data_IF_736592182634
#
_entry.id   IF_736592182634
#
_cell.length_a   1.000
_cell.length_b   1.000
_cell.length_c   1.000
_cell.angle_alpha   90.00
_cell.angle_beta   90.00
_cell.angle_gamma   90.00
#
_symmetry.space_group_name_H-M   'P 1'
#
loop_
_entity.id
_entity.type
_entity.pdbx_description
1 polymer ?
#
# COMPACT_ATOMS: atom_id res chain seq x y z
N UNK A 1 -43.75 5.32 -8.18
CA UNK A 1 -42.96 4.43 -7.39
C UNK A 1 -41.95 4.98 -8.58
N UNK A 2 -40.89 5.60 -8.31
CA UNK A 2 -40.07 6.43 -9.29
C UNK A 2 -39.05 7.49 -8.24
N UNK A 3 -38.13 7.06 -8.13
CA UNK A 3 -37.29 8.29 -7.36
C UNK A 3 -35.86 7.53 -6.83
N UNK A 4 -35.72 6.15 -6.73
CA UNK A 4 -34.76 5.53 -6.24
C UNK A 4 -33.76 5.10 -7.46
N UNK A 5 -33.56 4.86 -8.51
CA UNK A 5 -32.84 5.00 -9.28
C UNK A 5 -31.37 5.89 -9.81
N UNK A 6 -32.15 7.32 -9.49
CA UNK A 6 -31.26 8.74 -9.61
C UNK A 6 -30.13 8.55 -8.56
N UNK A 7 -30.32 8.21 -7.26
CA UNK A 7 -29.85 8.52 -5.87
C UNK A 7 -28.63 7.49 -5.73
N UNK A 8 -29.21 6.09 -6.47
CA UNK A 8 -28.14 4.89 -6.73
C UNK A 8 -27.15 5.23 -7.50
N UNK A 9 -27.68 5.23 -8.84
CA UNK A 9 -26.44 5.65 -9.76
C UNK A 9 -25.49 6.44 -9.32
N UNK A 10 -25.68 8.25 -9.04
CA UNK A 10 -24.77 9.21 -8.41
C UNK A 10 -23.97 8.67 -7.25
N UNK A 11 -24.36 7.97 -6.43
CA UNK A 11 -23.59 7.45 -5.40
C UNK A 11 -22.47 6.42 -5.91
N UNK A 12 -23.01 5.72 -6.57
CA UNK A 12 -22.02 4.40 -7.42
C UNK A 12 -20.56 5.66 -8.18
N UNK A 13 -21.38 6.22 -9.17
CA UNK A 13 -20.48 7.43 -10.11
C UNK A 13 -19.44 7.79 -8.77
N UNK A 14 -19.91 8.40 -7.66
CA UNK A 14 -18.97 9.28 -6.90
C UNK A 14 -17.66 8.68 -6.04
N UNK A 15 -18.55 7.19 -6.36
CA UNK A 15 -17.37 6.16 -5.16
C UNK A 15 -16.10 5.42 -6.38
N UNK A 16 -16.93 5.75 -7.39
CA UNK A 16 -15.94 5.25 -9.04
C UNK A 16 -14.75 6.11 -9.31
N UNK A 17 -15.30 7.89 -9.06
CA UNK A 17 -14.32 9.17 -8.62
C UNK A 17 -13.90 8.72 -7.89
N UNK A 18 -13.84 8.81 -6.88
CA UNK A 18 -12.99 9.00 -5.95
C UNK A 18 -11.91 8.05 -5.98
N UNK A 19 -12.39 6.54 -5.90
CA UNK A 19 -11.34 5.09 -5.98
C UNK A 19 -10.23 5.69 -7.22
N UNK A 20 -10.53 6.34 -8.33
CA UNK A 20 -9.57 6.51 -9.65
C UNK A 20 -8.75 7.95 -9.45
N UNK A 21 -9.40 8.95 -8.08
CA UNK A 21 -8.64 10.01 -7.77
C UNK A 21 -7.39 9.46 -6.88
N UNK A 22 -7.55 8.81 -5.77
CA UNK A 22 -7.19 7.79 -5.13
C UNK A 22 -5.77 7.03 -6.07
N UNK A 23 -6.08 6.03 -6.89
CA UNK A 23 -5.14 5.62 -7.71
C UNK A 23 -4.46 6.16 -8.48
N UNK A 24 -5.38 7.32 -8.91
CA UNK A 24 -4.14 8.20 -9.83
C UNK A 24 -3.24 9.12 -8.70
N UNK A 25 -3.55 10.12 -7.93
CA UNK A 25 -2.54 10.67 -6.73
C UNK A 25 -1.46 9.54 -6.76
N UNK A 26 -2.07 8.06 -6.07
CA UNK A 26 -0.53 7.00 -5.88
C UNK A 26 0.14 7.06 -7.20
N UNK A 27 -0.15 6.78 -8.09
CA UNK A 27 0.13 6.42 -9.41
C UNK A 27 1.39 7.81 -10.09
N UNK A 28 0.53 8.87 -9.60
CA UNK A 28 1.61 10.21 -9.80
C UNK A 28 2.33 10.63 -8.94
N UNK A 29 2.32 9.96 -7.66
CA UNK A 29 3.55 10.28 -6.84
C UNK A 29 4.92 9.20 -7.40
N UNK A 30 4.30 7.65 -7.50
CA UNK A 30 5.32 6.80 -8.04
C UNK A 30 6.04 7.50 -9.28
N UNK A 31 5.25 7.93 -10.18
CA UNK A 31 6.05 7.88 -11.20
C UNK A 31 6.98 9.33 -11.27
N UNK A 32 6.21 10.45 -10.31
CA UNK A 32 7.16 11.88 -10.01
C UNK A 32 8.29 11.16 -9.68
N UNK A 33 8.43 10.29 -8.40
CA UNK A 33 9.16 9.57 -7.69
C UNK A 33 10.35 9.19 -8.57
N UNK A 34 10.22 8.05 -9.43
CA UNK A 34 11.04 7.58 -10.80
C UNK A 34 12.02 8.59 -11.41
N UNK A 35 10.61 9.17 -12.25
CA UNK A 35 11.18 10.59 -12.85
C UNK A 35 11.90 11.27 -12.39
N UNK A 36 12.26 11.94 -11.19
CA UNK A 36 13.18 12.43 -10.48
C UNK A 36 14.72 11.97 -10.48
N UNK A 37 14.14 10.75 -10.13
CA UNK A 37 15.62 9.32 -9.67
C UNK A 37 15.77 9.72 -11.44
N UNK A 38 15.90 9.31 -12.60
CA UNK A 38 15.49 9.42 -13.57
C UNK A 38 16.40 10.82 -14.67
N UNK A 39 15.77 11.68 -14.06
CA UNK A 39 16.58 13.24 -14.59
C UNK A 39 17.61 13.53 -13.31
N UNK A 40 17.87 12.69 -12.49
CA UNK A 40 19.07 13.31 -11.75
C UNK A 40 18.87 14.65 -11.23
N UNK A 41 17.48 14.35 -10.56
CA UNK A 41 17.00 15.69 -9.54
C UNK A 41 16.15 14.53 -8.47
N UNK A 42 16.47 13.99 -7.62
CA UNK A 42 16.17 13.12 -6.55
C UNK A 42 15.14 14.20 -5.70
N UNK A 43 15.87 15.09 -5.24
CA UNK A 43 15.21 16.36 -4.35
C UNK A 43 13.80 16.70 -5.40
N UNK A 44 13.69 16.62 -6.24
CA UNK A 44 12.33 17.14 -6.83
C UNK A 44 11.43 16.02 -7.11
N UNK A 45 11.73 14.80 -7.46
CA UNK A 45 11.86 13.42 -7.52
C UNK A 45 10.66 13.45 -6.06
N UNK A 46 11.21 13.52 -4.67
CA UNK A 46 10.37 13.05 -3.43
C UNK A 46 9.86 13.98 -3.26
N UNK A 47 10.03 15.72 -3.65
CA UNK A 47 9.06 16.50 -3.16
C UNK A 47 7.80 16.39 -3.28
N UNK A 48 7.83 15.97 -5.30
CA UNK A 48 6.53 15.56 -5.91
C UNK A 48 5.63 14.85 -5.26
N UNK A 49 6.80 13.98 -4.76
CA UNK A 49 5.92 12.32 -4.35
C UNK A 49 4.76 12.88 -3.07
N UNK A 50 5.42 13.06 -1.86
CA UNK A 50 5.26 14.10 -0.98
C UNK A 50 3.95 14.92 -1.10
N UNK A 51 4.15 15.66 -1.95
CA UNK A 51 3.18 16.33 -2.27
C UNK A 51 1.94 15.53 -2.90
N UNK A 52 2.08 14.98 -3.60
CA UNK A 52 1.12 13.80 -3.90
C UNK A 52 0.55 12.93 -2.86
N UNK A 53 1.22 12.50 -1.87
CA UNK A 53 0.37 12.25 -0.75
C UNK A 53 0.08 13.03 0.22
N UNK A 54 0.34 14.12 0.47
CA UNK A 54 -0.62 15.14 1.08
C UNK A 54 -1.61 15.38 0.22
N UNK A 55 -1.92 15.35 -1.01
CA UNK A 55 -3.09 15.97 -1.70
C UNK A 55 -3.82 14.03 -1.59
N UNK A 56 -3.19 13.27 -1.41
CA UNK A 56 -3.65 12.07 -1.12
C UNK A 56 -4.41 11.76 0.10
N UNK A 57 -4.06 12.27 1.20
CA UNK A 57 -4.26 12.48 2.64
C UNK A 57 -5.27 13.65 3.00
N UNK A 58 -5.19 14.96 2.19
CA UNK A 58 -6.65 15.78 2.37
C UNK A 58 -7.57 15.27 1.61
N UNK A 59 -7.47 14.77 0.43
CA UNK A 59 -8.34 13.84 -0.23
C UNK A 59 -9.70 13.09 0.49
N UNK A 60 -8.43 12.31 0.78
CA UNK A 60 -9.33 10.94 2.15
C UNK A 60 -9.97 11.67 2.58
N UNK A 61 -9.61 13.10 3.59
CA UNK A 61 -10.38 13.86 4.83
C UNK A 61 -10.97 14.48 4.53
N UNK A 62 -11.23 14.71 3.36
CA UNK A 62 -13.06 15.53 2.96
C UNK A 62 -13.67 14.79 2.32
N UNK A 63 -13.68 13.75 1.48
CA UNK A 63 -14.40 12.59 1.15
C UNK A 63 -15.20 11.84 2.01
N UNK A 64 -16.29 12.16 2.33
CA UNK A 64 -17.28 11.47 2.94
C UNK A 64 -18.10 10.37 2.54
N UNK A 65 -17.67 9.81 1.20
CA UNK A 65 -17.99 8.77 0.45
C UNK A 65 -17.16 7.44 0.60
N UNK A 66 -17.50 6.54 1.70
CA UNK A 66 -16.57 5.00 1.72
C UNK A 66 -17.18 4.96 0.14
N UNK A 67 -15.55 4.91 -0.64
CA UNK A 67 -15.30 3.95 -1.52
C UNK A 67 -15.65 2.47 -2.08
N UNK A 68 -15.85 2.05 -1.02
CA UNK A 68 -15.71 0.12 -0.66
C UNK A 68 -17.18 -0.10 0.26
N UNK A 69 -17.72 -0.80 -0.78
CA UNK A 69 -18.92 -1.89 -0.47
C UNK A 69 -18.32 -2.58 0.90
N UNK A 70 -19.41 -3.60 1.72
CA UNK A 70 -18.65 -4.30 2.21
C UNK A 70 -18.36 -5.97 1.45
N UNK A 71 -18.97 -5.59 -0.01
CA UNK A 71 -17.87 -7.20 -0.58
C UNK A 71 -16.70 -6.52 -1.33
N UNK A 72 -16.27 -5.41 -1.58
CA UNK A 72 -14.86 -4.91 -1.87
C UNK A 72 -14.03 -5.19 -0.91
N UNK A 73 -14.37 -4.78 0.47
CA UNK A 73 -14.64 -4.96 1.96
C UNK A 73 -13.80 -6.79 2.00
N UNK A 74 -14.72 -7.37 1.63
CA UNK A 74 -14.11 -8.82 1.53
C UNK A 74 -13.05 -8.96 0.88
N UNK A 75 -13.25 -8.89 -0.35
CA UNK A 75 -11.89 -9.00 -1.75
C UNK A 75 -11.04 -8.73 -1.06
N UNK A 76 -10.96 -7.14 -0.49
CA UNK A 76 -9.61 -6.60 -0.09
C UNK A 76 -8.88 -7.33 1.30
N UNK A 77 -9.78 -7.56 1.86
CA UNK A 77 -9.07 -8.81 3.29
C UNK A 77 -8.83 -9.57 3.08
N UNK A 78 -9.39 -10.71 1.86
CA UNK A 78 -8.77 -11.67 1.39
C UNK A 78 -7.12 -11.59 0.66
N UNK A 79 -7.57 -10.49 -0.22
CA UNK A 79 -6.11 -9.82 -1.27
C UNK A 79 -5.19 -9.57 -0.20
N UNK A 80 -5.17 -8.70 0.84
CA UNK A 80 -4.07 -8.66 2.11
C UNK A 80 -3.91 -9.89 2.45
N UNK A 81 -4.68 -10.93 3.00
CA UNK A 81 -4.41 -12.33 3.49
C UNK A 81 -3.20 -13.18 2.77
N UNK A 82 -3.68 -13.13 1.67
CA UNK A 82 -3.02 -13.71 0.61
C UNK A 82 -1.32 -13.07 0.38
N UNK A 83 -1.51 -11.62 0.10
CA UNK A 83 0.00 -10.90 -0.25
C UNK A 83 0.65 -10.97 1.05
N UNK A 84 0.19 -10.92 2.01
CA UNK A 84 0.66 -11.45 3.73
C UNK A 84 1.12 -13.04 3.71
N UNK A 85 0.44 -13.51 3.01
CA UNK A 85 1.10 -14.90 3.25
C UNK A 85 2.41 -15.22 2.12
N UNK A 86 2.35 -14.71 1.18
CA UNK A 86 3.17 -14.20 -0.13
C UNK A 86 4.58 -13.51 0.71
N UNK A 87 4.28 -12.74 1.45
CA UNK A 87 5.31 -11.61 2.09
C UNK A 87 6.45 -12.74 3.26
N UNK A 88 5.40 -13.50 3.67
CA UNK A 88 5.60 -14.58 4.66
C UNK A 88 6.30 -15.67 4.31
N UNK A 89 6.05 -16.39 3.20
CA UNK A 89 7.02 -17.06 2.35
C UNK A 89 8.77 -16.89 2.05
N UNK A 90 8.56 -15.62 1.47
CA UNK A 90 9.73 -14.45 1.37
C UNK A 90 10.58 -14.54 2.76
N UNK A 91 9.90 -13.91 3.64
CA UNK A 91 10.36 -13.60 4.69
C UNK A 91 11.53 -14.88 5.52
N UNK A 92 10.36 -16.28 5.39
CA UNK A 92 10.69 -16.98 5.98
C UNK A 92 11.88 -17.64 5.23
N UNK A 93 12.11 -17.98 4.07
CA UNK A 93 12.62 -17.86 2.98
C UNK A 93 14.17 -17.55 3.09
N UNK A 94 13.52 -16.50 2.56
CA UNK A 94 14.81 -14.86 2.06
C UNK A 94 15.42 -15.15 3.12
N UNK A 95 15.66 -14.14 4.44
CA UNK A 95 16.35 -13.96 5.13
C UNK A 95 17.16 -14.89 5.52
N UNK A 96 17.19 -16.24 6.39
CA UNK A 96 17.42 -17.10 6.52
C UNK A 96 18.59 -17.70 5.86
N UNK A 97 17.76 -18.02 4.43
CA UNK A 97 18.67 -18.46 3.51
C UNK A 97 19.52 -17.54 2.99
N UNK A 98 19.66 -16.43 3.29
CA UNK A 98 20.74 -15.17 2.83
C UNK A 98 21.54 -15.49 3.64
N UNK A 99 21.27 -15.17 5.11
CA UNK A 99 22.16 -15.76 6.19
C UNK A 99 22.85 -16.91 6.36
N UNK A 100 22.13 -18.02 5.76
CA UNK A 100 22.82 -19.18 5.61
C UNK A 100 24.01 -18.98 4.24
N UNK A 101 23.70 -18.35 3.19
CA UNK A 101 24.81 -18.08 1.93
C UNK A 101 25.98 -17.44 2.46
N UNK A 102 25.62 -16.30 3.50
CA UNK A 102 26.67 -15.65 4.03
C UNK A 102 27.61 -16.33 4.88
N UNK A 103 26.84 -17.01 5.62
CA UNK A 103 27.99 -18.04 7.08
C UNK A 103 28.25 -19.22 5.91
N UNK A 104 28.15 -19.58 5.09
CA UNK A 104 29.15 -20.48 4.09
C UNK A 104 29.96 -19.95 3.39
N UNK A 105 30.16 -18.58 3.34
CA UNK A 105 31.06 -17.60 2.52
C UNK A 105 30.59 -17.80 0.78
N UNK A 106 29.07 -18.65 0.68
CA UNK A 106 28.68 -18.62 -1.12
C UNK A 106 28.68 -17.48 -1.57
N UNK A 107 27.40 -16.47 -0.77
CA UNK A 107 27.33 -15.14 -1.59
C UNK A 107 27.09 -14.62 -0.38
N UNK A 108 27.47 -13.11 -0.92
CA UNK A 108 26.92 -11.60 -0.05
C UNK A 108 25.89 -10.99 -0.62
N UNK A 109 24.90 -10.77 1.07
CA UNK A 109 23.32 -10.48 0.82
C UNK A 109 23.71 -8.33 -0.19
N UNK A 110 23.49 -8.18 -1.31
CA UNK A 110 22.94 -7.06 -1.91
C UNK A 110 23.18 -6.25 -1.17
N UNK A 111 23.37 -4.80 -0.76
CA UNK A 111 23.55 -3.86 -0.11
C UNK A 111 21.85 -3.60 0.73
N UNK A 112 20.82 -3.87 -0.45
CA UNK A 112 19.41 -3.40 -0.18
C UNK A 112 18.74 -4.37 0.33
N UNK A 113 19.58 -5.76 0.46
CA UNK A 113 18.57 -6.83 0.76
C UNK A 113 18.00 -6.62 2.01
N UNK A 114 18.62 -7.04 2.92
CA UNK A 114 18.58 -6.56 4.16
C UNK A 114 17.70 -5.27 4.64
N UNK A 115 17.88 -4.24 3.80
CA UNK A 115 16.76 -3.31 4.19
C UNK A 115 15.53 -3.67 3.70
N UNK A 116 15.42 -4.21 2.72
CA UNK A 116 13.94 -5.14 2.11
C UNK A 116 13.41 -6.00 2.93
N UNK A 117 14.36 -6.84 3.36
CA UNK A 117 13.77 -7.87 4.22
C UNK A 117 13.28 -7.21 5.43
N UNK A 118 13.88 -6.16 6.61
CA UNK A 118 13.56 -5.35 7.22
C UNK A 118 11.82 -4.37 6.96
N UNK A 119 12.12 -3.74 5.72
CA UNK A 119 10.84 -3.55 5.24
C UNK A 119 9.47 -4.19 5.72
N UNK A 120 9.70 -5.47 5.01
CA UNK A 120 8.61 -6.34 4.70
C UNK A 120 8.24 -7.26 6.36
N UNK A 121 9.31 -7.19 7.15
CA UNK A 121 9.08 -7.47 8.59
C UNK A 121 8.14 -6.10 8.95
N UNK A 122 8.43 -5.29 8.93
CA UNK A 122 7.87 -3.96 9.17
C UNK A 122 6.22 -3.93 8.90
N UNK A 123 5.85 -4.35 7.62
CA UNK A 123 4.37 -4.75 7.42
C UNK A 123 3.86 -5.70 8.19
N UNK A 124 4.88 -6.63 8.75
CA UNK A 124 3.90 -8.01 9.70
C UNK A 124 3.86 -7.25 10.97
N UNK A 125 4.68 -6.29 11.35
CA UNK A 125 4.76 -5.72 12.93
C UNK A 125 3.38 -4.98 12.78
N UNK A 126 3.11 -4.15 12.05
CA UNK A 126 2.40 -3.00 11.52
C UNK A 126 1.18 -3.40 11.84
N UNK A 127 0.96 -4.70 10.73
CA UNK A 127 -0.30 -5.85 10.55
C UNK A 127 -0.52 -5.68 11.69
N UNK A 128 -0.14 -6.81 12.89
CA UNK A 128 0.20 -7.47 13.92
C UNK A 128 -0.69 -5.98 14.84
N UNK A 129 -0.03 -5.27 15.19
CA UNK A 129 -0.35 -3.80 16.15
C UNK A 129 -1.49 -3.55 15.25
N UNK A 130 -2.01 -3.68 13.91
CA UNK A 130 -3.15 -2.78 13.71
C UNK A 130 -4.64 -4.19 14.60
N UNK A 131 -4.14 -4.97 14.01
CA UNK A 131 -5.19 -6.06 14.85
C UNK A 131 -5.27 -6.30 16.22
N UNK A 132 -3.96 -6.26 16.80
CA UNK A 132 -4.47 -6.28 18.29
C UNK A 132 -5.05 -5.23 18.77
N UNK A 133 -4.99 -3.66 18.24
CA UNK A 133 -5.66 -2.33 18.69
C UNK A 133 -7.09 -2.59 18.36
N UNK A 134 -7.54 -2.91 17.01
CA UNK A 134 -8.79 -3.90 17.08
C UNK A 134 -9.61 -4.79 17.63
N UNK A 135 -8.79 -5.83 18.20
CA UNK A 135 -9.04 -6.64 19.10
C UNK A 135 -9.69 -6.21 20.65
N UNK A 136 -9.11 -5.22 20.89
CA UNK A 136 -9.28 -4.58 22.37
C UNK A 136 -10.20 -3.79 22.34
N UNK A 137 -10.86 -3.09 20.89
CA UNK A 137 -11.57 -2.08 21.07
C UNK A 137 -12.99 -2.75 20.87
N UNK A 138 -13.03 -3.76 20.56
CA UNK A 138 -14.09 -4.63 20.59
C UNK A 138 -14.92 -5.16 21.52
#
# INVERSE_FOLDING_TARGET
MLGTDTTEHDSLAARRRSRRTIWALVALGCVAYVAGLALDRPLVGVALYWLCCVAFLGYAAVTDTDPYDERDREVQAKAAGSTLTVAAFVLIAGAPGMAALEAANAHAAPAWFWGAMFALAGVFGVFALGTTYHERRT
#
